data_IF_444735971659
#
_entry.id   IF_444735971659
#
_cell.length_a   1.000
_cell.length_b   1.000
_cell.length_c   1.000
_cell.angle_alpha   90.00
_cell.angle_beta   90.00
_cell.angle_gamma   90.00
#
_symmetry.space_group_name_H-M   'P 1'
#
loop_
_entity.id
_entity.type
_entity.pdbx_description
1 polymer ?
#
# COMPACT_ATOMS: atom_id res chain seq x y z
N UNK A 1 -11.59 20.35 -8.98
CA UNK A 1 -10.53 19.65 -8.78
C UNK A 1 -11.06 18.13 -9.32
N UNK A 2 -10.08 16.78 -9.59
CA UNK A 2 -10.91 15.74 -9.70
C UNK A 2 -11.91 15.03 -9.26
N UNK A 3 -12.54 14.52 -9.80
CA UNK A 3 -13.82 13.66 -9.33
C UNK A 3 -13.20 12.31 -8.40
N UNK A 4 -13.90 12.13 -7.45
CA UNK A 4 -13.61 9.96 -7.27
C UNK A 4 -13.26 9.42 -8.16
N UNK A 5 -14.01 9.48 -9.49
CA UNK A 5 -14.02 8.26 -10.49
C UNK A 5 -12.67 9.22 -11.32
N UNK A 6 -12.30 10.18 -11.32
CA UNK A 6 -11.01 10.72 -12.02
C UNK A 6 -10.05 10.11 -11.07
N UNK A 7 -9.82 10.13 -9.53
CA UNK A 7 -9.30 9.74 -8.80
C UNK A 7 -8.63 8.30 -8.73
N UNK A 8 -10.00 7.45 -8.64
CA UNK A 8 -9.95 5.80 -8.80
C UNK A 8 -9.23 5.50 -10.57
N UNK A 9 -9.85 6.05 -11.29
CA UNK A 9 -9.23 5.98 -13.04
C UNK A 9 -7.53 6.21 -12.87
N UNK A 10 -7.03 7.43 -12.29
CA UNK A 10 -5.35 7.07 -12.34
C UNK A 10 -4.82 6.17 -11.62
N UNK A 11 -5.39 5.47 -10.91
CA UNK A 11 -5.02 3.93 -9.90
C UNK A 11 -4.96 3.19 -11.27
N UNK A 12 -6.62 3.01 -11.94
CA UNK A 12 -6.23 1.80 -12.97
C UNK A 12 -5.38 2.31 -13.94
N UNK A 13 -4.95 3.24 -14.48
CA UNK A 13 -4.24 3.73 -15.81
C UNK A 13 -3.06 3.46 -15.33
N UNK A 14 -2.20 3.80 -14.36
CA UNK A 14 -1.00 3.40 -13.71
C UNK A 14 -0.95 1.85 -13.97
N UNK A 15 -1.57 1.11 -13.02
CA UNK A 15 -1.56 0.05 -12.91
C UNK A 15 -2.08 -1.16 -13.84
N UNK A 16 -2.20 -0.28 -14.84
CA UNK A 16 -2.11 -1.31 -16.34
C UNK A 16 -1.09 -0.62 -16.93
N UNK A 17 -0.96 0.54 -17.34
CA UNK A 17 -0.01 1.01 -17.63
C UNK A 17 1.68 0.42 -17.28
N UNK A 18 1.61 0.00 -16.29
CA UNK A 18 3.25 -0.21 -15.60
C UNK A 18 3.21 -2.11 -15.99
N UNK A 19 1.81 -2.47 -16.01
CA UNK A 19 1.77 -3.88 -16.12
C UNK A 19 1.98 -3.97 -17.71
N UNK A 20 1.41 -3.40 -18.19
CA UNK A 20 1.80 -3.48 -19.87
C UNK A 20 3.27 -3.20 -20.53
N UNK A 21 3.72 -1.72 -19.86
CA UNK A 21 5.39 -2.21 -19.93
C UNK A 21 6.05 -3.12 -19.36
N UNK A 22 5.98 -3.78 -18.72
CA UNK A 22 6.77 -4.65 -17.56
C UNK A 22 6.61 -6.13 -18.69
N UNK A 23 5.22 -5.91 -19.82
CA UNK A 23 4.81 -7.14 -20.00
C UNK A 23 4.71 -8.30 -19.45
N UNK A 24 4.75 -8.01 -17.67
CA UNK A 24 4.01 -8.98 -16.84
C UNK A 24 3.84 -8.72 -15.48
N UNK A 25 2.77 -8.64 -15.20
CA UNK A 25 2.19 -8.39 -13.86
C UNK A 25 0.75 -8.83 -13.54
N UNK A 26 0.03 -8.52 -12.60
CA UNK A 26 -2.33 -8.53 -13.07
C UNK A 26 -2.27 -7.36 -12.85
N UNK A 27 -3.30 -7.04 -13.70
CA UNK A 27 -3.77 -5.82 -13.54
C UNK A 27 -5.47 -5.91 -13.83
N UNK A 28 -5.41 -7.15 -12.93
CA UNK A 28 -7.54 -6.90 -12.61
C UNK A 28 -7.51 -6.46 -11.29
N UNK A 29 -6.96 -7.34 -10.40
CA UNK A 29 -7.29 -6.63 -8.60
C UNK A 29 -6.87 -5.76 -8.38
N UNK A 30 -6.14 -4.94 -9.63
CA UNK A 30 -5.49 -3.14 -9.04
C UNK A 30 -6.85 -2.49 -9.79
N UNK A 31 -7.67 -2.71 -10.87
CA UNK A 31 -8.45 -2.23 -11.23
C UNK A 31 -9.84 -1.95 -10.46
N UNK A 32 -10.25 -3.29 -10.44
CA UNK A 32 -11.57 -3.74 -9.34
C UNK A 32 -11.53 -3.15 -8.02
N UNK A 33 -10.21 -2.85 -7.71
CA UNK A 33 -10.33 -2.19 -5.88
C UNK A 33 -10.25 -0.93 -6.17
N UNK A 34 -9.89 -0.43 -7.11
CA UNK A 34 -9.87 1.18 -7.34
C UNK A 34 -10.75 2.22 -6.34
N UNK A 35 -11.50 1.94 -6.74
CA UNK A 35 -12.37 2.81 -5.67
C UNK A 35 -12.44 2.56 -4.27
N UNK A 36 -12.53 1.06 -3.51
CA UNK A 36 -12.31 0.87 -2.73
C UNK A 36 -10.96 1.49 -2.07
N UNK A 37 -10.02 1.61 -2.84
CA UNK A 37 -8.34 2.31 -2.50
C UNK A 37 -8.91 3.20 -2.07
N UNK A 38 -9.07 4.27 -2.91
CA UNK A 38 -9.48 5.50 -3.14
C UNK A 38 -9.79 6.35 -1.95
N UNK A 39 -11.25 5.33 -1.78
CA UNK A 39 -12.18 5.59 -0.52
C UNK A 39 -11.46 5.33 0.77
N UNK A 40 -10.33 4.68 1.19
CA UNK A 40 -9.84 4.23 1.95
C UNK A 40 -8.83 4.99 2.52
N UNK A 41 -7.93 5.52 1.13
CA UNK A 41 -6.61 6.31 1.54
C UNK A 41 -6.91 7.61 1.34
N UNK A 42 -7.81 8.23 0.55
CA UNK A 42 -7.98 9.70 0.90
C UNK A 42 -9.21 10.23 2.59
N UNK A 43 -10.00 9.03 2.56
CA UNK A 43 -10.62 9.45 3.61
C UNK A 43 -10.48 8.79 5.20
N UNK A 44 -9.74 7.29 5.08
CA UNK A 44 -10.04 7.02 6.43
C UNK A 44 -8.31 6.77 7.14
N UNK A 45 -7.44 5.91 5.96
CA UNK A 45 -6.34 6.28 6.07
C UNK A 45 -5.16 7.04 6.57
N UNK A 46 -5.00 7.17 8.10
CA UNK A 46 -4.09 7.51 9.18
C UNK A 46 -2.66 7.37 8.61
N UNK A 47 -2.13 8.10 7.92
CA UNK A 47 -0.86 7.82 7.28
C UNK A 47 0.13 8.91 6.70
N UNK A 48 1.05 9.13 6.88
CA UNK A 48 2.25 10.06 6.87
C UNK A 48 3.13 9.65 5.86
N UNK A 49 2.79 10.57 4.11
CA UNK A 49 3.74 10.01 3.07
C UNK A 49 5.49 10.16 3.53
N UNK A 50 5.69 11.71 3.94
CA UNK A 50 7.05 11.76 4.47
C UNK A 50 7.67 11.54 5.68
N UNK A 51 6.61 10.07 6.64
CA UNK A 51 7.53 10.24 7.53
C UNK A 51 6.33 8.39 7.72
N UNK A 52 7.00 7.28 6.64
CA UNK A 52 6.45 6.08 6.15
C UNK A 52 6.83 5.36 8.10
N UNK A 53 7.77 5.58 8.57
CA UNK A 53 8.20 5.18 10.13
C UNK A 53 6.99 5.30 11.47
N UNK A 54 6.26 6.53 11.28
CA UNK A 54 5.60 7.12 12.33
C UNK A 54 4.75 5.85 13.04
N UNK A 55 5.29 5.67 14.33
CA UNK A 55 4.99 4.82 15.30
C UNK A 55 2.68 4.30 15.07
N UNK A 56 2.43 5.51 15.60
CA UNK A 56 1.16 5.78 15.26
C UNK A 56 0.28 5.68 14.21
N UNK A 57 0.85 5.40 12.75
CA UNK A 57 -0.32 5.11 11.53
C UNK A 57 -1.12 3.83 11.56
N UNK A 58 -1.71 3.95 11.03
CA UNK A 58 -2.74 2.98 10.45
C UNK A 58 -1.89 2.12 9.30
N UNK A 59 -2.07 0.73 9.59
CA UNK A 59 -1.23 -0.47 8.59
C UNK A 59 -2.13 -0.99 7.54
N UNK A 60 -1.89 -0.78 6.19
CA UNK A 60 -2.06 -1.51 4.87
C UNK A 60 -1.37 -2.33 4.74
N UNK A 61 -2.13 -3.50 4.35
CA UNK A 61 -1.42 -4.78 3.98
C UNK A 61 -2.45 -5.46 2.75
N UNK A 62 -1.85 -5.42 1.54
CA UNK A 62 -2.52 -5.58 0.29
C UNK A 62 -1.63 -7.59 0.72
N UNK A 63 -2.49 -8.38 1.19
CA UNK A 63 -2.52 -9.49 0.88
C UNK A 63 -3.21 -10.19 -0.45
N UNK A 64 -3.57 -10.17 -0.92
CA UNK A 64 -3.55 -10.75 -2.48
C UNK A 64 -2.43 -9.79 -3.46
N UNK A 65 -1.14 -9.92 -2.87
CA UNK A 65 -0.16 -9.12 -3.49
C UNK A 65 0.27 -9.50 -4.71
N UNK A 66 -0.12 -10.50 -5.54
CA UNK A 66 -0.08 -10.63 -6.95
C UNK A 66 -0.57 -8.93 -8.18
N UNK A 67 -1.90 -8.22 -6.99
CA UNK A 67 -2.19 -6.81 -7.60
C UNK A 67 -1.46 -6.04 -6.70
N UNK A 68 0.55 -6.32 -7.29
CA UNK A 68 1.48 -5.39 -6.31
C UNK A 68 0.83 -3.99 -7.00
N UNK A 69 0.67 -3.63 -8.35
CA UNK A 69 0.80 -2.52 -8.92
C UNK A 69 -0.45 -1.07 -8.26
N UNK A 70 -1.68 -2.19 -7.45
CA UNK A 70 -2.53 -1.48 -6.48
C UNK A 70 -1.20 -0.31 -5.32
N UNK A 71 -0.92 -1.26 -4.45
CA UNK A 71 -0.21 -0.63 -3.92
C UNK A 71 0.80 0.42 -4.03
N UNK A 72 1.29 0.20 -5.39
CA UNK A 72 2.47 1.14 -5.90
C UNK A 72 1.81 2.35 -6.41
N UNK A 73 1.09 2.29 -7.03
CA UNK A 73 0.14 3.17 -7.31
C UNK A 73 -0.43 4.13 -6.24
N UNK A 74 -1.11 3.70 -5.54
CA UNK A 74 -1.14 4.40 -4.52
C UNK A 74 -0.25 5.01 -3.24
N UNK A 75 1.06 4.43 -3.00
CA UNK A 75 2.19 5.01 -2.74
C UNK A 75 2.56 5.94 -3.26
N UNK A 76 2.30 6.07 -4.79
CA UNK A 76 2.97 7.01 -5.60
C UNK A 76 2.03 8.08 -5.58
N UNK A 77 0.84 8.21 -5.65
CA UNK A 77 -0.13 9.37 -5.88
C UNK A 77 -0.49 9.66 -4.32
N UNK A 78 -0.44 9.09 -3.03
CA UNK A 78 -0.32 9.93 -1.99
C UNK A 78 1.14 10.71 -1.62
N UNK A 79 2.07 10.68 -2.16
CA UNK A 79 3.47 11.40 -2.76
C UNK A 79 4.70 10.29 -1.17
N UNK A 80 4.66 9.11 -1.47
CA UNK A 80 5.79 8.46 -1.08
C UNK A 80 6.93 8.97 -1.71
N UNK A 81 8.09 8.42 -1.23
CA UNK A 81 8.89 8.44 -2.09
C UNK A 81 9.75 6.80 -2.88
N UNK A 82 8.63 7.21 -4.35
CA UNK A 82 8.20 6.03 -4.72
C UNK A 82 7.79 6.58 -6.09
N UNK A 83 8.75 7.59 -6.89
CA UNK A 83 8.47 8.74 -7.99
C UNK A 83 8.01 7.65 -9.25
N UNK A 84 8.08 8.14 -10.29
CA UNK A 84 6.96 7.90 -11.21
C UNK A 84 8.06 6.98 -11.92
N UNK A 85 9.53 7.09 -12.23
CA UNK A 85 10.48 6.23 -12.72
C UNK A 85 11.17 5.01 -12.42
N UNK A 86 10.49 4.95 -10.78
CA UNK A 86 9.76 3.56 -10.15
C UNK A 86 9.12 2.87 -10.66
N UNK A 87 7.65 3.32 -10.55
CA UNK A 87 6.87 2.46 -11.45
C UNK A 87 7.08 1.98 -12.98
N UNK A 88 7.79 2.62 -13.46
CA UNK A 88 8.45 2.51 -14.79
C UNK A 88 9.13 0.86 -15.07
N UNK A 89 10.24 1.12 -13.95
CA UNK A 89 10.81 0.11 -12.89
C UNK A 89 9.99 -1.25 -13.47
N UNK A 90 8.75 -0.97 -12.71
CA UNK A 90 7.87 -2.33 -12.24
C UNK A 90 8.53 -4.09 -12.66
N UNK A 91 8.86 -4.68 -12.13
CA UNK A 91 9.43 -5.67 -12.31
C UNK A 91 10.50 -5.92 -13.05
N UNK A 92 11.54 -4.80 -12.76
CA UNK A 92 12.45 -4.85 -13.42
C UNK A 92 13.85 -5.19 -12.50
N UNK A 93 15.05 -5.28 -12.71
CA UNK A 93 15.66 -5.77 -11.58
C UNK A 93 16.70 -4.87 -10.75
N UNK A 94 16.77 -4.92 -9.32
CA UNK A 94 16.81 -3.96 -8.05
C UNK A 94 15.38 -2.52 -8.41
N UNK A 95 14.22 -2.98 -8.67
CA UNK A 95 13.41 -1.72 -8.99
C UNK A 95 12.72 -1.83 -7.81
N UNK A 96 12.65 -0.22 -6.69
CA UNK A 96 11.55 -0.53 -5.88
C UNK A 96 9.96 -1.12 -5.97
N UNK A 97 9.30 -1.68 -7.04
CA UNK A 97 8.40 -1.94 -7.81
C UNK A 97 8.60 -3.10 -8.35
N UNK A 98 9.06 -4.06 -7.12
CA UNK A 98 8.92 -5.36 -7.30
C UNK A 98 7.53 -6.01 -7.56
N UNK A 99 7.83 -7.50 -8.35
CA UNK A 99 6.56 -8.43 -8.68
C UNK A 99 5.23 -8.70 -7.69
N UNK A 100 5.76 -8.29 -6.36
CA UNK A 100 4.95 -8.83 -5.26
C UNK A 100 5.52 -7.36 -4.39
N UNK A 101 4.70 -7.05 -3.08
CA UNK A 101 5.21 -6.25 -2.53
C UNK A 101 6.15 -6.61 -1.35
N UNK A 102 7.48 -6.09 -1.45
CA UNK A 102 8.62 -6.72 -1.00
C UNK A 102 8.41 -5.96 0.51
N UNK A 103 8.35 -5.84 2.12
CA UNK A 103 9.56 -4.96 3.24
C UNK A 103 10.65 -4.66 2.80
N UNK A 104 11.31 -3.52 2.82
CA UNK A 104 12.47 -2.78 2.58
C UNK A 104 12.66 -2.13 1.24
N UNK A 105 11.93 -2.26 0.18
CA UNK A 105 12.30 -1.94 -0.97
C UNK A 105 11.55 -0.87 -1.36
N UNK A 106 10.12 -0.77 -1.36
CA UNK A 106 9.36 0.45 -1.48
C UNK A 106 8.67 1.20 -0.19
N UNK A 107 9.12 2.17 -0.01
CA UNK A 107 8.80 2.85 1.47
C UNK A 107 6.89 3.10 1.33
N UNK A 108 6.45 2.23 2.61
CA UNK A 108 5.29 2.31 2.99
C UNK A 108 4.63 0.86 2.54
N UNK A 109 5.24 -0.73 2.19
CA UNK A 109 5.43 -1.63 2.30
C UNK A 109 5.33 -2.00 4.03
N UNK A 110 4.66 -2.60 4.50
CA UNK A 110 4.50 -2.99 5.37
C UNK A 110 5.45 -4.63 5.53
N UNK A 111 4.60 -5.56 4.71
CA UNK A 111 5.21 -6.60 5.06
C UNK A 111 5.64 -7.26 3.69
N UNK A 112 6.00 -8.58 3.53
CA UNK A 112 6.04 -9.00 1.84
C UNK A 112 4.94 -10.12 1.67
N UNK A 113 4.30 -9.58 0.71
CA UNK A 113 3.48 -10.65 0.69
C UNK A 113 3.29 -11.16 -0.91
N UNK A 114 2.41 -12.31 -1.54
CA UNK A 114 2.79 -13.00 -2.81
C UNK A 114 1.90 -14.37 -2.36
N UNK A 115 2.28 -14.93 -1.54
CA UNK A 115 2.61 -16.44 -1.05
C UNK A 115 0.96 -16.24 -0.31
N UNK A 116 -0.55 -16.56 -1.09
CA UNK A 116 -1.42 -16.11 -0.83
C UNK A 116 -1.76 -16.60 0.60
N UNK A 117 -2.72 -16.01 1.91
CA UNK A 117 -3.05 -16.41 3.00
C UNK A 117 -2.57 -15.31 3.89
N UNK A 118 -0.79 -15.42 3.72
CA UNK A 118 0.11 -14.98 4.65
C UNK A 118 -0.26 -13.46 5.00
N UNK A 119 -0.89 -12.62 4.22
CA UNK A 119 -0.78 -11.08 4.35
C UNK A 119 -1.78 -11.18 5.03
N UNK A 120 -2.69 -11.57 5.02
CA UNK A 120 -3.69 -11.65 6.51
C UNK A 120 -3.87 -11.88 7.76
N UNK A 121 -2.60 -13.03 7.61
CA UNK A 121 -2.24 -13.64 8.76
C UNK A 121 -1.12 -12.47 9.46
N UNK A 122 -0.05 -12.08 8.66
CA UNK A 122 0.05 -10.73 9.33
C UNK A 122 -0.63 -9.51 9.55
N UNK A 123 -1.29 -9.06 8.55
CA UNK A 123 -2.46 -8.16 9.47
C UNK A 123 -3.41 -8.01 10.87
N UNK A 124 -3.32 -9.70 11.36
CA UNK A 124 -3.81 -9.97 12.76
C UNK A 124 -2.89 -10.00 13.59
N UNK A 125 -1.29 -10.19 13.31
CA UNK A 125 0.12 -9.72 14.27
C UNK A 125 -0.19 -8.58 14.22
N UNK A 126 -0.31 -7.71 13.33
CA UNK A 126 -0.04 -6.27 13.15
C UNK A 126 -1.38 -5.56 14.57
N UNK A 127 -2.71 -5.99 13.88
CA UNK A 127 -3.47 -5.74 15.16
C UNK A 127 -3.54 -6.21 16.41
N UNK A 128 -2.41 -7.34 16.67
CA UNK A 128 -2.72 -7.52 17.84
C UNK A 128 -1.43 -7.28 18.80
N UNK A 129 -0.55 -7.04 17.70
CA UNK A 129 0.63 -5.66 18.22
C UNK A 129 -0.16 -4.33 18.62
N UNK A 130 -0.38 -3.81 17.84
CA UNK A 130 -1.78 -1.95 18.27
C UNK A 130 -2.17 -2.36 19.51
N UNK A 131 -3.30 -3.40 19.77
CA UNK A 131 -3.96 -3.45 20.65
C UNK A 131 -3.01 -4.00 21.58
N UNK A 132 -2.30 -4.77 21.87
CA UNK A 132 -1.24 -4.93 22.95
C UNK A 132 -0.45 -3.92 23.68
N UNK A 133 0.15 -2.74 22.70
CA UNK A 133 0.95 -1.60 22.95
C UNK A 133 0.11 -0.50 23.64
N UNK A 134 -1.15 -0.67 22.81
CA UNK A 134 -2.55 0.33 23.67
C UNK A 134 -2.79 0.18 24.76
N UNK A 135 -2.77 -1.25 25.68
CA UNK A 135 -3.01 -1.89 27.03
C UNK A 135 -1.96 -1.38 27.49
N UNK A 136 -0.38 -1.90 26.83
CA UNK A 136 0.44 -1.50 27.80
C UNK A 136 0.91 -0.03 28.23
N UNK A 137 0.29 1.17 27.11
CA UNK A 137 1.39 2.31 27.46
C UNK A 137 -0.23 3.16 27.35
N UNK A 138 -1.44 2.90 27.10
CA UNK A 138 -2.17 3.78 26.96
C UNK A 138 -2.48 4.11 28.67
N UNK A 139 -2.87 5.35 29.00
CA UNK A 139 -3.01 5.87 30.49
C UNK A 139 -5.02 6.63 30.37
N UNK A 140 -5.36 6.67 31.43
CA UNK A 140 -6.41 7.54 32.00
C UNK A 140 -6.30 8.93 31.24
N UNK A 141 -6.77 9.69 30.48
CA UNK A 141 -7.26 10.66 30.15
C UNK A 141 -5.72 10.67 28.80
N UNK A 142 -5.16 10.03 29.04
CA UNK A 142 -3.78 10.03 27.68
C UNK A 142 -3.40 8.81 27.00
N UNK A 143 -4.60 8.76 25.77
CA UNK A 143 -4.11 8.08 25.12
C UNK A 143 -3.52 8.33 23.72
N UNK A 144 -2.51 7.00 23.57
CA UNK A 144 -0.81 7.79 22.35
C UNK A 144 -0.63 6.60 21.22
N UNK A 145 -1.50 5.35 22.24
CA UNK A 145 -1.70 4.47 21.09
C UNK A 145 -3.44 4.73 20.53
#
# INVERSE_FOLDING_TARGET
MATRQDLANAIRALSMDAVQKANSGHPGAPMGMAEIAEVLWNHHLQHNPSNPNWANRDRFILSNGHGSMLIYSLLHLTGYDLPMDEIKTFRQLHSKCAGHPEYGYAPGVETTTGPLGQGISNAVGFAMAEKLLANQFNKPNHKIV
#
